data_IF_769345495932
#
_entry.id   IF_769345495932
#
_cell.length_a   1.000
_cell.length_b   1.000
_cell.length_c   1.000
_cell.angle_alpha   90.00
_cell.angle_beta   90.00
_cell.angle_gamma   90.00
#
_symmetry.space_group_name_H-M   'P 1'
#
loop_
_entity.id
_entity.type
_entity.pdbx_description
1 polymer ?
#
# COMPACT_ATOMS: atom_id res chain seq x y z
N UNK A 1 -3.77 8.00 1.59
CA UNK A 1 -2.32 8.23 2.17
C UNK A 1 -1.51 8.10 3.46
N UNK A 2 -1.76 6.70 3.72
CA UNK A 2 -1.45 6.71 5.19
C UNK A 2 -0.52 7.40 5.62
N UNK A 3 -0.29 8.55 6.98
CA UNK A 3 1.20 9.18 7.38
C UNK A 3 1.88 8.42 8.19
N UNK A 4 3.06 8.92 8.04
CA UNK A 4 4.19 8.04 8.89
C UNK A 4 3.71 7.85 10.17
N UNK A 5 2.96 8.93 10.96
CA UNK A 5 2.54 8.18 12.34
C UNK A 5 1.81 7.53 12.26
N UNK A 6 1.30 7.40 11.32
CA UNK A 6 -0.12 6.16 10.90
C UNK A 6 1.06 4.83 11.33
N UNK A 7 1.57 5.02 9.95
CA UNK A 7 2.26 3.81 9.90
C UNK A 7 3.41 3.07 11.31
N UNK A 8 3.89 3.93 11.80
CA UNK A 8 4.46 3.90 13.19
C UNK A 8 3.62 3.48 14.23
N UNK A 9 2.63 4.11 14.06
CA UNK A 9 1.23 3.45 15.81
C UNK A 9 0.76 2.04 14.47
N UNK A 10 0.65 1.60 13.94
CA UNK A 10 0.22 0.04 13.66
C UNK A 10 1.65 -0.68 13.57
N UNK A 11 2.80 -0.37 13.40
CA UNK A 11 4.23 -1.19 13.63
C UNK A 11 4.31 -1.13 15.30
N UNK A 12 3.95 0.06 16.05
CA UNK A 12 4.19 0.11 17.57
C UNK A 12 3.02 -0.84 17.90
N UNK A 13 1.85 -1.21 17.86
CA UNK A 13 1.01 -2.10 17.86
C UNK A 13 0.83 -3.44 17.82
N UNK A 14 2.21 -3.87 16.26
CA UNK A 14 2.24 -4.76 15.86
C UNK A 14 1.06 -5.39 14.80
N UNK A 15 0.20 -4.25 14.49
CA UNK A 15 -0.89 -4.37 13.30
C UNK A 15 -0.44 -4.36 12.06
N UNK A 16 -1.47 -5.05 11.07
CA UNK A 16 -0.73 -5.07 9.22
C UNK A 16 -1.24 -3.49 9.05
N UNK A 17 -1.34 -3.14 7.72
CA UNK A 17 -1.79 -2.39 6.86
C UNK A 17 -3.22 -2.88 6.80
N UNK A 18 -3.88 -1.73 7.09
CA UNK A 18 -5.08 -1.56 6.58
C UNK A 18 -5.68 -1.65 5.35
N UNK A 19 -6.82 -2.53 5.26
CA UNK A 19 -7.14 -2.11 3.49
C UNK A 19 -7.91 -0.59 3.74
N UNK A 20 -7.79 -0.15 2.28
CA UNK A 20 -8.42 1.22 2.41
C UNK A 20 -9.71 2.03 3.12
N UNK A 21 -10.89 0.39 3.87
CA UNK A 21 -12.06 0.72 4.03
C UNK A 21 -11.65 0.33 5.42
N UNK A 22 -10.94 0.30 6.24
CA UNK A 22 -10.29 -0.22 7.50
C UNK A 22 -9.21 0.94 7.81
N UNK A 23 -8.95 1.46 7.40
CA UNK A 23 -7.76 2.57 7.25
C UNK A 23 -8.12 3.48 8.12
N UNK A 24 -7.99 3.88 9.31
CA UNK A 24 -8.64 5.56 9.99
C UNK A 24 -8.31 6.72 8.91
N UNK A 25 -9.58 7.35 8.53
CA UNK A 25 -9.38 8.53 8.06
C UNK A 25 -8.47 9.78 8.22
N UNK A 26 -8.66 10.21 9.65
CA UNK A 26 -7.67 11.07 10.16
C UNK A 26 -6.58 10.90 10.45
N UNK A 27 -5.83 9.59 10.29
CA UNK A 27 -4.55 9.06 10.30
C UNK A 27 -4.74 8.85 8.60
N UNK A 28 -4.62 9.31 7.27
CA UNK A 28 -4.74 9.44 6.37
C UNK A 28 -5.46 10.86 5.55
N UNK A 29 -4.35 11.36 4.11
CA UNK A 29 -4.02 12.38 3.87
C UNK A 29 -5.53 11.14 2.64
N UNK A 30 -6.58 12.07 2.54
CA UNK A 30 -7.92 11.59 1.60
C UNK A 30 -7.37 12.76 0.19
N UNK A 31 -7.54 12.33 -0.94
CA UNK A 31 -7.66 12.80 -2.08
C UNK A 31 -5.81 13.16 -2.75
N UNK A 32 -5.48 14.38 -2.77
CA UNK A 32 -4.24 14.58 -3.03
C UNK A 32 -3.49 15.31 -1.38
N UNK A 33 -2.78 14.77 -1.05
CA UNK A 33 -1.62 15.32 -0.27
C UNK A 33 -1.46 16.50 -0.14
N UNK A 34 -1.16 17.98 1.16
CA UNK A 34 -0.70 18.75 1.02
C UNK A 34 0.51 18.78 -0.10
N UNK A 35 0.99 20.12 -0.86
CA UNK A 35 2.03 20.18 -1.52
C UNK A 35 3.49 20.11 -0.34
N UNK A 36 3.00 20.53 0.68
CA UNK A 36 3.94 21.16 2.01
C UNK A 36 4.49 19.50 2.59
N UNK A 37 4.33 18.50 2.68
CA UNK A 37 4.30 17.26 2.36
C UNK A 37 4.78 16.76 1.84
N UNK A 38 5.95 15.68 2.34
CA UNK A 38 6.19 14.44 0.78
C UNK A 38 5.44 13.43 0.89
N UNK A 39 5.94 12.85 -0.33
CA UNK A 39 4.79 12.10 -1.01
C UNK A 39 5.42 10.87 -1.48
N UNK A 40 5.58 9.61 -0.79
CA UNK A 40 6.23 8.33 -1.73
C UNK A 40 5.14 7.31 -2.10
N UNK A 41 5.49 6.90 -3.14
CA UNK A 41 4.86 5.97 -4.20
C UNK A 41 5.38 4.66 -3.93
N UNK A 42 4.84 3.07 -2.91
CA UNK A 42 5.46 2.10 -3.01
C UNK A 42 5.08 1.64 -4.14
N UNK A 43 6.34 0.73 -4.30
CA UNK A 43 6.04 -0.38 -5.17
C UNK A 43 6.60 -1.34 -4.73
N UNK A 44 5.73 -2.47 -4.54
CA UNK A 44 6.02 -3.78 -3.33
C UNK A 44 5.31 -5.07 -4.16
N UNK A 45 5.70 -6.01 -4.01
CA UNK A 45 5.19 -7.41 -4.47
C UNK A 45 4.24 -7.80 -3.44
N UNK A 46 3.27 -8.61 -4.23
CA UNK A 46 1.54 -8.81 -3.24
C UNK A 46 1.39 -10.43 -3.11
N UNK A 47 1.65 -10.52 -1.61
CA UNK A 47 1.74 -12.18 -1.21
C UNK A 47 0.59 -12.60 -1.56
N UNK A 48 -0.81 -12.91 -0.68
CA UNK A 48 -2.13 -13.16 -0.71
C UNK A 48 -2.69 -12.46 -1.13
N UNK A 49 -4.28 -13.08 -0.20
CA UNK A 49 -5.32 -12.16 0.46
C UNK A 49 -5.01 -10.89 0.73
N UNK A 50 -3.69 -10.40 1.29
CA UNK A 50 -3.18 -9.47 1.87
C UNK A 50 -1.77 -9.34 1.10
N UNK A 51 -0.91 -8.06 1.27
CA UNK A 51 0.16 -7.81 0.39
C UNK A 51 1.36 -8.01 1.61
N UNK A 52 1.13 -7.57 3.04
CA UNK A 52 2.21 -7.97 3.72
C UNK A 52 1.86 -8.44 5.10
N UNK A 53 1.32 -9.75 5.29
CA UNK A 53 0.82 -10.27 5.96
C UNK A 53 1.75 -10.71 7.42
N UNK A 54 3.28 -10.51 7.22
CA UNK A 54 4.44 -10.78 8.28
C UNK A 54 4.68 -9.40 8.53
N UNK A 55 3.99 -8.40 8.53
CA UNK A 55 4.44 -6.91 8.30
C UNK A 55 5.99 -6.39 7.86
N UNK A 56 6.76 -7.33 7.20
CA UNK A 56 8.19 -6.98 7.21
C UNK A 56 7.69 -5.56 5.55
N UNK A 57 6.81 -5.52 5.02
CA UNK A 57 7.10 -4.29 3.71
C UNK A 57 6.63 -3.18 4.81
N UNK A 58 5.64 -3.20 5.64
CA UNK A 58 5.89 -2.14 6.70
C UNK A 58 6.39 -1.66 7.33
N UNK A 59 7.34 -2.62 8.11
CA UNK A 59 8.84 -2.15 8.49
C UNK A 59 9.79 -1.82 7.76
N UNK A 60 10.04 -2.17 6.60
CA UNK A 60 10.69 -1.55 5.82
C UNK A 60 10.37 0.13 4.71
N UNK A 61 9.33 0.18 4.27
CA UNK A 61 8.33 1.72 4.18
C UNK A 61 9.23 2.22 5.38
N UNK A 62 8.62 2.02 6.55
CA UNK A 62 8.77 3.00 7.55
C UNK A 62 10.46 3.38 7.70
N UNK A 63 11.18 2.41 7.71
CA UNK A 63 12.90 2.76 8.21
C UNK A 63 13.29 3.34 6.54
N UNK A 64 13.00 3.08 5.28
CA UNK A 64 13.19 4.08 4.15
C UNK A 64 12.63 5.06 3.91
N UNK A 65 11.72 5.72 5.08
CA UNK A 65 11.26 6.98 4.80
C UNK A 65 11.86 7.52 6.40
N UNK A 66 12.35 6.79 7.22
CA UNK A 66 13.34 7.63 8.41
C UNK A 66 14.53 7.82 8.22
N UNK A 67 14.78 6.79 7.31
CA UNK A 67 16.74 7.16 6.59
C UNK A 67 16.52 8.65 5.74
N UNK A 68 15.43 9.12 5.50
CA UNK A 68 15.24 10.15 4.85
C UNK A 68 14.78 11.33 5.51
N UNK A 69 15.14 11.15 6.81
CA UNK A 69 14.50 12.40 7.57
C UNK A 69 12.53 13.08 7.63
N UNK A 70 11.95 11.72 7.36
CA UNK A 70 10.48 12.24 7.19
C UNK A 70 10.04 12.84 8.18
N UNK A 71 9.09 13.50 8.58
CA UNK A 71 7.83 14.14 9.67
C UNK A 71 6.68 12.82 9.45
N UNK A 72 5.94 13.46 10.48
CA UNK A 72 4.60 12.57 10.93
C UNK A 72 3.65 12.83 9.78
N UNK A 73 3.98 13.67 9.11
CA UNK A 73 2.61 14.32 8.08
C UNK A 73 3.20 13.38 6.75
N UNK A 74 3.99 13.10 6.45
CA UNK A 74 4.99 12.96 5.51
C UNK A 74 4.23 11.29 5.27
N UNK A 75 3.90 10.70 4.12
CA UNK A 75 2.67 9.95 3.54
C UNK A 75 3.17 9.25 1.95
N UNK A 76 2.46 7.72 2.55
CA UNK A 76 2.91 6.86 1.08
C UNK A 76 1.36 6.64 0.66
N UNK A 77 1.56 6.52 -0.92
CA UNK A 77 1.20 5.56 -1.85
C UNK A 77 1.05 4.17 -1.44
N UNK A 78 0.67 3.16 -0.68
CA UNK A 78 0.32 1.99 -0.71
C UNK A 78 -1.09 1.55 -1.03
N UNK A 79 -0.48 0.59 -2.18
CA UNK A 79 -2.13 0.95 -2.73
C UNK A 79 -3.25 -0.25 -2.47
N UNK A 80 -3.22 -0.90 -1.28
CA UNK A 80 -4.10 -2.10 -0.55
C UNK A 80 -4.81 -0.81 0.02
N UNK A 81 -3.80 0.41 0.88
CA UNK A 81 -4.36 1.18 1.81
C UNK A 81 -5.02 2.49 1.36
N UNK A 82 -4.54 2.79 0.21
CA UNK A 82 -5.03 3.65 -0.85
C UNK A 82 -6.08 3.55 -1.71
N UNK A 83 -6.27 2.68 -2.21
CA UNK A 83 -7.61 2.19 -3.60
C UNK A 83 -8.36 1.53 -2.81
N UNK A 84 -9.60 1.39 -2.68
CA UNK A 84 -10.70 0.70 -2.06
C UNK A 84 -10.80 -0.31 -2.90
N UNK A 85 -11.10 -1.52 -1.98
CA UNK A 85 -11.23 -3.17 -2.04
C UNK A 85 -12.36 -2.96 -2.14
N UNK A 86 -12.73 -4.25 -2.81
CA UNK A 86 -13.47 -5.11 -3.50
C UNK A 86 -14.94 -4.21 -4.25
N UNK A 87 -16.43 -4.07 -3.63
CA UNK A 87 -17.54 -3.46 -4.72
C UNK A 87 -17.24 -2.15 -3.45
N UNK A 88 -17.73 -1.12 -5.05
CA UNK A 88 -17.15 0.08 -5.03
C UNK A 88 -18.92 1.06 -5.42
N UNK A 89 -19.00 1.55 -4.52
CA UNK A 89 -20.10 2.88 -4.70
C UNK A 89 -19.52 3.50 -6.64
N UNK A 90 -20.57 3.55 -7.12
CA UNK A 90 -20.23 4.46 -8.75
C UNK A 90 -18.95 6.11 -8.32
N UNK A 91 -19.11 6.64 -7.26
CA UNK A 91 -18.31 7.29 -6.57
C UNK A 91 -16.74 6.98 -6.31
N UNK A 92 -16.79 6.50 -5.59
CA UNK A 92 -15.65 4.94 -5.07
C UNK A 92 -15.12 4.47 -6.53
N UNK A 93 -15.93 3.87 -7.44
CA UNK A 93 -15.51 3.52 -8.72
C UNK A 93 -14.68 4.73 -9.53
N UNK A 94 -15.49 5.63 -9.70
CA UNK A 94 -14.55 6.68 -10.34
C UNK A 94 -12.95 7.22 -9.71
N UNK A 95 -13.07 7.16 -8.54
CA UNK A 95 -11.93 7.48 -7.70
C UNK A 95 -10.47 6.38 -8.17
N UNK A 96 -11.49 5.43 -8.02
CA UNK A 96 -10.19 4.40 -8.15
C UNK A 96 -9.97 4.17 -9.85
N UNK A 97 -10.12 4.40 -10.68
CA UNK A 97 -10.44 4.68 -11.71
C UNK A 97 -9.11 6.17 -12.76
N UNK A 98 -9.52 6.92 -11.60
CA UNK A 98 -8.65 7.85 -11.80
C UNK A 98 -7.76 7.87 -10.90
N UNK A 99 -7.57 7.19 -10.15
CA UNK A 99 -5.95 6.64 -9.25
C UNK A 99 -5.24 5.34 -10.31
N UNK A 100 -5.90 4.63 -10.96
CA UNK A 100 -5.24 3.87 -12.11
C UNK A 100 -4.95 4.56 -13.33
N UNK A 101 -5.41 5.51 -13.81
CA UNK A 101 -5.32 6.18 -14.65
C UNK A 101 -4.27 7.12 -14.71
N UNK A 102 -3.76 7.64 -13.26
CA UNK A 102 -2.62 8.40 -13.11
C UNK A 102 -2.24 7.83 -12.31
N UNK A 103 -1.80 6.50 -11.91
CA UNK A 103 -0.68 5.47 -11.47
C UNK A 103 0.46 5.53 -11.88
N UNK A 104 1.20 5.90 -13.32
CA UNK A 104 1.87 5.88 -14.26
C UNK A 104 2.17 7.02 -14.00
N UNK A 105 1.35 7.82 -14.10
CA UNK A 105 2.02 9.70 -14.17
C UNK A 105 2.17 10.04 -12.55
N UNK A 106 1.95 8.95 -11.65
CA UNK A 106 2.67 9.72 -10.44
C UNK A 106 3.50 8.89 -10.63
N UNK A 107 4.11 7.62 -10.75
CA UNK A 107 5.66 7.02 -10.65
C UNK A 107 6.17 8.30 -11.94
N UNK A 108 6.12 9.17 -12.16
CA UNK A 108 6.41 9.96 -13.83
C UNK A 108 6.71 11.27 -13.26
N UNK A 109 6.18 11.61 -12.48
CA UNK A 109 5.79 13.03 -11.36
C UNK A 109 6.97 13.37 -10.52
N UNK A 110 7.52 14.22 -10.63
CA UNK A 110 9.20 14.63 -10.00
C UNK A 110 9.03 15.06 -8.93
N UNK A 111 7.45 15.22 -8.10
CA UNK A 111 6.68 15.58 -6.70
C UNK A 111 6.99 14.15 -5.69
N UNK A 112 6.84 13.02 -6.68
CA UNK A 112 6.60 11.87 -6.03
C UNK A 112 8.20 11.22 -5.35
N UNK A 113 8.39 10.54 -4.34
CA UNK A 113 9.72 9.86 -4.33
C UNK A 113 9.40 8.11 -4.48
N UNK A 114 9.83 7.53 -5.55
CA UNK A 114 9.33 5.83 -5.19
C UNK A 114 10.23 5.16 -4.25
N UNK A 115 9.49 4.86 -3.30
CA UNK A 115 10.32 2.81 -2.60
C UNK A 115 9.73 1.85 -3.05
N UNK A 116 10.94 1.24 -3.32
CA UNK A 116 11.04 0.48 -4.17
C UNK A 116 11.32 -0.83 -3.08
N UNK A 117 10.11 -1.56 -3.12
CA UNK A 117 10.67 -3.30 -2.11
C UNK A 117 10.17 -3.88 -2.45
N UNK A 118 11.72 -4.42 -2.69
CA UNK A 118 11.40 -5.55 -4.08
C UNK A 118 11.05 -7.29 -3.47
N UNK A 119 11.00 -7.30 -1.87
CA UNK A 119 11.01 -8.72 -1.44
C UNK A 119 9.47 -8.90 -0.71
N UNK A 120 9.21 -9.90 -0.70
CA UNK A 120 8.34 -10.77 0.74
C UNK A 120 9.35 -11.32 1.39
N UNK A 121 9.09 -10.93 3.01
CA UNK A 121 9.77 -12.03 3.84
C UNK A 121 9.07 -13.11 3.60
N UNK A 122 9.22 -14.29 3.23
CA UNK A 122 8.77 -16.00 3.31
C UNK A 122 9.31 -15.94 4.68
N UNK A 123 9.20 -16.33 6.40
CA UNK A 123 9.10 -16.77 6.99
C UNK A 123 8.95 -18.28 6.58
N UNK A 124 10.00 -18.90 6.42
CA UNK A 124 9.67 -20.67 6.13
C UNK A 124 8.89 -20.86 7.00
N UNK A 125 7.87 -21.07 7.09
CA UNK A 125 6.40 -22.52 8.11
C UNK A 125 5.35 -21.25 8.04
N UNK A 126 5.35 -20.09 7.46
CA UNK A 126 4.06 -19.18 8.23
C UNK A 126 2.73 -19.69 7.16
N UNK A 127 1.73 -20.22 7.77
CA UNK A 127 0.65 -21.19 7.79
C UNK A 127 -0.87 -19.96 7.61
N UNK A 128 -1.20 -19.76 6.68
CA UNK A 128 -2.26 -18.45 6.16
C UNK A 128 -3.56 -18.78 7.47
N UNK A 129 -3.69 -20.52 7.76
CA UNK A 129 -4.53 -20.76 8.29
C UNK A 129 -4.77 -20.30 9.85
N UNK A 130 -3.48 -19.86 10.59
CA UNK A 130 -3.04 -19.02 12.03
C UNK A 130 -3.52 -17.66 12.33
N UNK A 131 -3.95 -17.25 11.02
CA UNK A 131 -4.94 -15.64 11.23
C UNK A 131 -5.90 -15.55 11.83
N UNK A 132 -5.97 -14.40 12.30
CA UNK A 132 -6.64 -14.03 12.98
C UNK A 132 -8.14 -13.81 12.44
N UNK A 133 -8.98 -14.10 12.16
CA UNK A 133 -10.21 -14.39 11.60
C UNK A 133 -10.75 -12.78 10.47
N UNK A 134 -10.62 -11.84 11.58
CA UNK A 134 -11.07 -10.24 10.97
C UNK A 134 -9.72 -9.86 9.66
N UNK A 135 -8.78 -10.86 9.27
CA UNK A 135 -7.56 -11.21 8.41
C UNK A 135 -7.45 -12.31 7.30
N UNK A 136 -8.64 -12.99 7.65
CA UNK A 136 -8.57 -14.25 7.02
C UNK A 136 -9.89 -13.76 5.56
N UNK A 137 -10.80 -12.45 5.78
CA UNK A 137 -11.47 -12.10 4.84
C UNK A 137 -10.87 -12.49 3.58
N UNK A 138 -11.76 -12.74 2.57
CA UNK A 138 -11.36 -13.32 1.14
C UNK A 138 -11.62 -11.93 0.10
N UNK A 139 -10.40 -10.93 0.44
CA UNK A 139 -10.50 -9.49 -0.14
C UNK A 139 -9.67 -9.88 -1.20
N UNK A 140 -9.72 -9.89 -2.46
CA UNK A 140 -8.72 -10.24 -3.93
C UNK A 140 -8.46 -11.58 -3.58
N UNK A 141 -9.50 -12.43 -3.65
CA UNK A 141 -8.88 -13.59 -4.44
C UNK A 141 -8.71 -14.00 -5.62
N UNK A 142 -8.76 -12.86 -6.67
CA UNK A 142 -8.21 -12.80 -8.20
C UNK A 142 -6.41 -13.17 -8.05
N UNK A 143 -6.02 -13.71 -8.95
CA UNK A 143 -4.68 -13.86 -9.04
C UNK A 143 -4.01 -12.23 -9.41
N UNK A 144 -2.71 -11.95 -8.77
CA UNK A 144 -2.20 -10.82 -8.96
C UNK A 144 -2.43 -10.71 -10.33
N UNK A 145 -2.52 -11.28 -11.59
CA UNK A 145 -2.47 -10.64 -12.86
C UNK A 145 -3.72 -10.79 -13.62
N UNK A 146 -5.09 -11.05 -12.35
CA UNK A 146 -5.81 -10.14 -13.10
C UNK A 146 -6.58 -9.34 -12.47
N UNK A 147 -5.57 -8.66 -10.97
CA UNK A 147 -5.78 -7.12 -10.31
C UNK A 147 -5.39 -6.12 -11.53
N UNK A 148 -5.74 -5.57 -12.14
CA UNK A 148 -6.13 -4.62 -13.44
C UNK A 148 -5.30 -3.34 -13.16
N UNK A 149 -4.84 -3.77 -11.69
CA UNK A 149 -3.81 -2.50 -11.50
C UNK A 149 -1.81 -3.25 -11.46
N UNK A 150 -1.87 -4.58 -11.19
CA UNK A 150 -0.28 -5.24 -11.13
C UNK A 150 0.55 -4.63 -12.93
N UNK A 151 -0.46 -4.05 -14.14
CA UNK A 151 -0.02 -4.14 -15.18
C UNK A 151 0.96 -3.63 -15.32
N UNK A 152 1.27 -2.43 -14.59
CA UNK A 152 2.95 -2.06 -14.82
C UNK A 152 3.73 -2.37 -13.77
N UNK A 153 3.39 -3.34 -12.89
CA UNK A 153 4.49 -3.86 -11.68
C UNK A 153 4.89 -5.08 -12.78
N UNK A 154 4.24 -5.75 -13.17
CA UNK A 154 4.49 -7.16 -14.21
C UNK A 154 5.19 -6.32 -15.34
N UNK A 155 5.23 -5.55 -15.90
CA UNK A 155 5.74 -4.57 -17.35
C UNK A 155 7.26 -4.38 -17.09
N UNK A 156 7.23 -3.97 -15.79
CA UNK A 156 9.13 -3.65 -15.17
C UNK A 156 9.64 -4.98 -14.72
N UNK A 157 9.39 -5.84 -14.20
CA UNK A 157 9.80 -7.28 -13.64
C UNK A 157 10.55 -7.99 -15.30
N UNK A 158 9.32 -8.18 -16.14
CA UNK A 158 9.61 -9.07 -17.04
C UNK A 158 11.24 -8.01 -18.51
N UNK A 159 11.69 -6.45 -17.61
CA UNK A 159 12.36 -5.86 -18.42
C UNK A 159 13.85 -6.54 -17.79
N UNK A 160 14.22 -6.79 -16.64
CA UNK A 160 15.60 -7.73 -16.22
C UNK A 160 15.85 -9.04 -16.81
#
# INVERSE_FOLDING_TARGET
WPKLSYLRLLSANGLLFPSRQEADPESCHVGIPPSTVRKFFVSHPWWSSHPDPVKYQLQRVIEAMERQGCGDEDCVFYDFCSLSQGLRSERLQRQFEAALNKMTLNQCYSEMEVLIIPETAMEAGFDPSTWPAQYQKTHNTASYAERSWCVCESMIAHVQ
#
